data_IF_471468459454
#
_entry.id   IF_471468459454
#
_cell.length_a   1.000
_cell.length_b   1.000
_cell.length_c   1.000
_cell.angle_alpha   90.00
_cell.angle_beta   90.00
_cell.angle_gamma   90.00
#
_symmetry.space_group_name_H-M   'P 1'
#
loop_
_entity.id
_entity.type
_entity.pdbx_description
1 polymer ?
#
# COMPACT_ATOMS: atom_id res chain seq x y z
N UNK A 1 5.76 2.31 7.57
CA UNK A 1 6.44 1.25 6.67
C UNK A 1 4.84 1.00 5.59
N UNK A 2 4.56 2.08 4.72
CA UNK A 2 3.22 2.19 4.03
C UNK A 2 2.88 0.48 3.26
N UNK A 3 4.44 0.40 2.21
CA UNK A 3 4.36 -0.47 0.90
C UNK A 3 4.73 -2.07 1.55
N UNK A 4 4.51 -2.39 3.15
CA UNK A 4 4.02 -3.19 3.95
C UNK A 4 2.43 -3.36 3.88
N UNK A 5 1.82 -2.51 4.47
CA UNK A 5 0.04 -2.75 4.13
C UNK A 5 -0.19 -2.94 2.79
N UNK A 6 0.38 -2.35 1.47
CA UNK A 6 -0.08 -2.64 0.29
C UNK A 6 0.60 -4.06 -0.36
N UNK A 7 1.12 -4.75 0.62
CA UNK A 7 1.61 -5.96 -0.13
C UNK A 7 0.88 -6.86 0.85
N UNK A 8 0.05 -6.99 1.52
CA UNK A 8 -0.72 -7.60 2.27
C UNK A 8 -1.96 -7.02 1.86
N UNK A 9 -2.62 -6.75 1.94
CA UNK A 9 -3.87 -5.57 1.76
C UNK A 9 -4.55 -5.86 -0.12
N UNK A 10 -3.53 -5.71 -0.92
CA UNK A 10 -3.68 -5.67 -2.25
C UNK A 10 -3.97 -6.82 -3.20
N UNK A 11 -4.58 -7.06 -4.20
CA UNK A 11 -4.31 -8.55 -4.70
C UNK A 11 -3.40 -8.43 -5.81
N UNK A 12 -2.69 -9.52 -6.41
CA UNK A 12 -1.56 -9.77 -6.98
C UNK A 12 -1.40 -8.90 -8.38
N UNK A 13 -2.54 -8.69 -8.91
CA UNK A 13 -2.71 -8.13 -10.36
C UNK A 13 -2.69 -6.36 -10.30
N UNK A 14 -3.37 -5.70 -8.80
CA UNK A 14 -3.16 -4.07 -8.91
C UNK A 14 -1.58 -3.76 -8.00
N UNK A 15 -1.22 -4.69 -7.97
CA UNK A 15 -0.34 -4.47 -6.70
C UNK A 15 1.22 -4.19 -7.37
N UNK A 16 1.46 -4.74 -8.79
CA UNK A 16 3.04 -4.75 -9.43
C UNK A 16 2.57 -3.11 -9.95
N UNK A 17 1.74 -2.47 -9.99
CA UNK A 17 1.18 -1.19 -10.79
C UNK A 17 1.41 0.03 -9.85
N UNK A 18 0.94 -0.64 -8.34
CA UNK A 18 0.80 0.32 -7.15
C UNK A 18 2.26 0.67 -7.08
N UNK A 19 2.91 -0.53 -7.08
CA UNK A 19 4.36 -0.60 -6.40
C UNK A 19 5.38 0.61 -7.97
N UNK A 20 5.01 0.50 -8.84
CA UNK A 20 6.24 0.86 -9.85
C UNK A 20 5.56 2.50 -9.72
N UNK A 21 4.13 2.78 -9.63
CA UNK A 21 3.66 4.62 -9.38
C UNK A 21 4.51 4.79 -7.96
N UNK A 22 4.30 3.98 -7.01
CA UNK A 22 5.07 4.38 -5.38
C UNK A 22 6.99 4.66 -5.63
N UNK A 23 7.05 3.89 -6.28
CA UNK A 23 8.80 3.72 -6.94
C UNK A 23 9.23 5.43 -7.25
N UNK A 24 8.13 5.41 -8.58
CA UNK A 24 8.44 6.48 -9.36
C UNK A 24 8.05 7.76 -8.13
N UNK A 25 7.04 8.01 -7.40
CA UNK A 25 6.95 8.80 -6.71
C UNK A 25 7.58 9.03 -5.65
N UNK A 26 8.65 8.43 -4.97
CA UNK A 26 9.63 8.60 -4.02
C UNK A 26 10.83 8.84 -4.64
N UNK A 27 11.21 8.36 -5.37
CA UNK A 27 12.49 9.21 -6.72
C UNK A 27 12.27 10.54 -6.79
N UNK A 28 10.85 11.19 -6.83
CA UNK A 28 10.84 12.33 -7.08
C UNK A 28 10.98 13.24 -6.16
N UNK A 29 10.11 12.59 -4.62
CA UNK A 29 10.71 12.73 -3.06
C UNK A 29 12.08 12.60 -3.09
N UNK A 30 12.77 12.05 -3.08
CA UNK A 30 14.25 11.32 -2.99
C UNK A 30 15.20 12.37 -3.52
N UNK A 31 14.51 12.85 -4.95
CA UNK A 31 15.83 14.31 -5.73
C UNK A 31 15.21 15.74 -4.80
N UNK A 32 14.16 15.72 -4.94
CA UNK A 32 13.25 17.28 -4.46
C UNK A 32 14.15 17.06 -2.56
N UNK A 33 14.31 15.85 -1.96
CA UNK A 33 15.26 15.96 -0.46
C UNK A 33 16.67 16.21 -0.74
N UNK A 34 17.18 15.53 -1.65
CA UNK A 34 18.73 16.10 -2.27
C UNK A 34 18.77 17.05 -2.61
N UNK A 35 18.14 17.70 -2.96
CA UNK A 35 18.35 18.94 -3.22
C UNK A 35 18.09 20.53 -2.65
N UNK A 36 16.94 19.42 -1.27
CA UNK A 36 17.18 20.38 0.54
C UNK A 36 18.50 20.07 0.77
N UNK A 37 19.02 19.32 0.45
CA UNK A 37 20.72 19.34 1.39
C UNK A 37 20.48 18.42 2.01
N UNK A 38 19.02 17.59 2.59
CA UNK A 38 19.20 17.10 3.59
C UNK A 38 19.00 15.43 3.16
N UNK A 39 20.32 14.66 2.95
CA UNK A 39 21.31 13.75 3.22
C UNK A 39 20.77 12.84 3.69
N UNK A 40 20.54 12.99 5.13
CA UNK A 40 20.26 11.72 6.24
C UNK A 40 18.70 11.27 5.65
N UNK A 41 17.73 12.34 5.39
CA UNK A 41 16.42 12.02 5.38
C UNK A 41 16.51 11.07 3.66
N UNK A 42 17.09 11.71 2.96
CA UNK A 42 16.98 10.93 1.36
C UNK A 42 17.84 9.90 1.40
N UNK A 43 18.79 9.64 2.45
CA UNK A 43 19.27 7.77 2.45
C UNK A 43 18.29 7.17 3.22
N UNK A 44 17.14 7.29 3.65
CA UNK A 44 15.96 6.54 4.26
C UNK A 44 15.55 5.94 3.54
N UNK A 45 14.47 6.94 2.19
CA UNK A 45 14.17 6.29 1.54
C UNK A 45 14.31 4.87 0.88
N UNK A 46 15.60 4.90 0.28
CA UNK A 46 16.29 3.25 -0.02
C UNK A 46 16.41 2.82 0.68
N UNK A 47 16.86 3.10 1.91
CA UNK A 47 17.26 2.19 3.01
C UNK A 47 15.96 1.71 3.40
N UNK A 48 14.77 1.93 3.64
CA UNK A 48 13.24 1.49 3.49
C UNK A 48 13.03 0.06 2.26
N UNK A 49 13.41 0.84 1.49
CA UNK A 49 12.98 -0.30 0.03
C UNK A 49 13.78 -0.80 0.17
N UNK A 50 15.39 -1.31 0.45
CA UNK A 50 16.58 -2.35 0.57
C UNK A 50 15.65 -3.47 1.99
N UNK A 51 15.33 -2.77 2.89
CA UNK A 51 14.38 -3.37 3.96
C UNK A 51 13.32 -4.35 3.33
N UNK A 52 12.33 -3.66 2.68
CA UNK A 52 11.24 -4.12 2.44
C UNK A 52 11.71 -5.06 1.16
N UNK A 53 12.86 -4.90 0.48
CA UNK A 53 12.74 -6.10 -1.16
C UNK A 53 13.27 -7.41 -0.34
N UNK A 54 14.25 -7.02 0.59
CA UNK A 54 15.02 -8.41 0.95
C UNK A 54 13.59 -8.82 2.00
N UNK A 55 12.67 -8.55 2.71
CA UNK A 55 11.39 -9.30 3.53
C UNK A 55 10.37 -9.69 2.20
N UNK A 56 10.50 -9.24 0.96
CA UNK A 56 9.48 -9.39 -0.04
C UNK A 56 9.28 -10.54 -0.22
N UNK A 57 10.78 -11.31 -0.38
CA UNK A 57 10.74 -12.61 -0.65
C UNK A 57 9.78 -13.36 0.33
N UNK A 58 10.39 -13.24 1.59
CA UNK A 58 9.94 -13.99 2.62
C UNK A 58 8.23 -13.90 2.71
N UNK A 59 7.69 -12.49 2.67
CA UNK A 59 6.19 -11.83 2.05
C UNK A 59 5.47 -13.02 1.44
N UNK A 60 6.30 -13.06 -0.33
CA UNK A 60 5.67 -14.28 -0.72
C UNK A 60 5.46 -15.33 -0.74
N UNK A 61 6.38 -16.19 0.24
CA UNK A 61 6.05 -17.40 0.67
C UNK A 61 5.19 -17.45 1.41
N UNK A 62 5.00 -16.49 2.82
CA UNK A 62 4.24 -16.79 3.65
C UNK A 62 2.53 -16.60 2.71
N UNK A 63 2.69 -16.03 1.64
CA UNK A 63 1.29 -15.77 1.13
C UNK A 63 0.76 -16.86 0.50
N UNK A 64 1.90 -17.98 -0.23
CA UNK A 64 1.45 -19.18 -0.61
C UNK A 64 0.94 -19.89 -0.18
N UNK A 65 0.94 -20.14 1.53
CA UNK A 65 0.56 -20.70 2.75
C UNK A 65 -0.72 -20.17 3.34
N UNK A 66 -1.03 -19.23 3.14
CA UNK A 66 -1.98 -18.44 3.46
C UNK A 66 -3.19 -18.30 2.16
N UNK A 67 -3.64 -19.41 2.09
CA UNK A 67 -4.79 -20.11 1.51
C UNK A 67 -5.79 -18.35 1.12
N UNK A 68 -5.96 -17.70 0.21
CA UNK A 68 -7.03 -16.51 0.43
C UNK A 68 -8.51 -17.50 0.18
N UNK A 69 -8.78 -18.84 1.02
CA UNK A 69 -10.29 -19.11 0.75
C UNK A 69 -11.07 -18.53 1.75
N UNK A 70 -10.70 -17.70 2.65
CA UNK A 70 -11.62 -17.21 3.65
C UNK A 70 -12.44 -15.51 3.77
N UNK A 71 -11.84 -14.85 2.60
CA UNK A 71 -12.70 -13.62 2.26
C UNK A 71 -13.83 -13.68 1.60
N UNK A 72 -14.09 -14.66 0.54
CA UNK A 72 -15.68 -14.97 -0.15
C UNK A 72 -16.84 -14.95 0.26
N UNK A 73 -16.87 -14.96 2.31
CA UNK A 73 -17.91 -15.20 2.57
C UNK A 73 -18.20 -14.01 3.51
N UNK A 74 -17.46 -13.47 3.74
CA UNK A 74 -18.15 -12.20 4.76
C UNK A 74 -19.13 -10.65 4.23
N UNK A 75 -20.06 -11.61 4.17
CA UNK A 75 -21.32 -10.57 4.01
C UNK A 75 -21.40 -9.11 4.44
N UNK A 76 -20.79 -8.61 5.26
CA UNK A 76 -20.32 -7.09 5.85
C UNK A 76 -18.76 -6.54 5.01
N UNK A 77 -18.50 -7.55 4.06
CA UNK A 77 -17.57 -6.56 2.96
C UNK A 77 -17.81 -5.69 2.07
N UNK A 78 -17.19 -4.40 2.64
CA UNK A 78 -17.76 -3.08 1.42
C UNK A 78 -16.64 -3.32 0.32
N UNK A 79 -17.24 -3.41 -0.45
CA UNK A 79 -16.56 -3.33 -1.78
C UNK A 79 -15.90 -2.15 -2.71
N UNK A 80 -16.66 -0.65 -1.68
CA UNK A 80 -16.11 0.27 -2.56
C UNK A 80 -15.10 0.86 -1.86
N UNK A 81 -14.54 2.17 -2.59
CA UNK A 81 -13.69 2.95 -1.79
C UNK A 81 -14.05 4.02 -0.54
N UNK A 82 -13.55 3.20 1.01
CA UNK A 82 -14.11 4.29 1.74
C UNK A 82 -13.68 5.78 1.28
N UNK A 83 -12.81 5.97 0.98
CA UNK A 83 -12.05 7.60 0.93
C UNK A 83 -12.98 8.25 -0.18
N UNK A 84 -13.11 7.41 -1.26
CA UNK A 84 -14.16 7.85 -2.46
C UNK A 84 -15.30 8.75 -1.39
N UNK A 85 -16.15 7.50 -0.56
CA UNK A 85 -17.09 8.01 -0.58
C UNK A 85 -17.33 9.18 1.06
N UNK A 86 -15.92 9.35 1.64
CA UNK A 86 -15.47 10.11 2.45
C UNK A 86 -15.46 11.82 2.11
N UNK A 87 -14.90 11.69 0.92
CA UNK A 87 -13.74 12.92 0.24
C UNK A 87 -15.04 13.63 -0.89
N UNK A 88 -15.36 12.62 -1.22
CA UNK A 88 -16.32 13.35 -2.76
C UNK A 88 -17.93 12.86 -2.43
N UNK A 89 -18.38 11.60 -1.51
CA UNK A 89 -19.46 11.77 -1.28
C UNK A 89 -20.03 12.05 -0.18
N UNK A 90 -18.97 12.91 0.65
CA UNK A 90 -19.47 13.46 1.97
C UNK A 90 -20.14 12.33 2.84
N UNK A 91 -19.82 11.06 3.09
CA UNK A 91 -20.42 10.08 3.67
C UNK A 91 -19.40 10.11 5.10
N UNK A 92 -19.85 10.91 5.81
CA UNK A 92 -19.11 11.04 7.30
C UNK A 92 -19.32 9.88 8.32
N UNK A 93 -20.65 8.69 8.37
CA UNK A 93 -20.32 7.70 9.48
C UNK A 93 -20.91 6.51 8.69
N UNK A 94 -20.65 5.35 8.94
CA UNK A 94 -20.39 4.17 8.98
C UNK A 94 -22.09 3.69 8.09
N UNK A 95 -22.74 4.32 9.45
CA UNK A 95 -24.09 3.73 9.13
C UNK A 95 -24.45 3.79 7.53
N UNK A 96 -24.24 5.03 7.46
CA UNK A 96 -24.74 6.06 5.83
C UNK A 96 -24.00 5.25 4.72
N UNK A 97 -23.22 3.96 4.98
CA UNK A 97 -22.33 3.11 3.59
C UNK A 97 -23.17 2.28 3.45
N UNK A 98 -23.41 2.26 2.29
CA UNK A 98 -24.58 0.74 1.05
C UNK A 98 -23.49 -0.32 0.84
N UNK A 99 -23.90 -1.28 2.15
CA UNK A 99 -22.56 -2.35 1.53
C UNK A 99 -22.86 -2.82 0.41
#
# INVERSE_FOLDING_TARGET
NNLYIIEKNIPKYKRNKIKFVRFFLDQIAFVKILFQGNFKEAFSIPKAYIHFWKNAKKMGKQRKIIKPKALKYFKAYYNRSIVVDYYLRKIKTFDKLKF
#
